data_IF_847017930326
#
_entry.id   IF_847017930326
#
_cell.length_a   1.000
_cell.length_b   1.000
_cell.length_c   1.000
_cell.angle_alpha   90.00
_cell.angle_beta   90.00
_cell.angle_gamma   90.00
#
_symmetry.space_group_name_H-M   'P 1'
#
loop_
_entity.id
_entity.type
_entity.pdbx_description
1 polymer ?
#
# COMPACT_ATOMS: atom_id res chain seq x y z
N UNK A 1 -14.85 -11.71 -5.55
CA UNK A 1 -14.21 -11.09 -4.62
C UNK A 1 -13.06 -10.05 -4.59
N UNK A 2 -13.10 -9.04 -3.54
CA UNK A 2 -13.29 -7.80 -3.40
C UNK A 2 -11.78 -7.71 -3.07
N UNK A 3 -11.21 -6.68 -3.93
CA UNK A 3 -9.86 -6.40 -4.02
C UNK A 3 -9.67 -4.70 -3.42
N UNK A 4 -9.40 -5.01 -1.97
CA UNK A 4 -9.45 -3.40 -1.35
C UNK A 4 -8.05 -2.94 -1.07
N UNK A 5 -7.30 -1.72 -1.21
CA UNK A 5 -6.76 -1.41 -0.54
C UNK A 5 -6.31 0.34 -1.32
N UNK A 6 -6.70 1.37 -0.72
CA UNK A 6 -6.57 2.41 -0.98
C UNK A 6 -6.24 3.25 -0.01
N UNK A 7 -4.66 3.20 0.78
CA UNK A 7 -4.43 4.59 1.25
C UNK A 7 -4.22 5.75 1.09
N UNK A 8 -5.50 6.43 1.08
CA UNK A 8 -5.31 7.81 1.13
C UNK A 8 -4.95 8.67 2.12
N UNK A 9 -3.83 9.19 2.48
CA UNK A 9 -3.79 10.03 3.38
C UNK A 9 -4.19 11.68 3.21
N UNK A 10 -5.01 11.94 3.63
CA UNK A 10 -5.89 13.21 4.12
C UNK A 10 -5.47 13.57 5.57
N UNK A 11 -4.97 15.20 5.34
CA UNK A 11 -3.64 15.85 6.10
C UNK A 11 -4.84 15.32 7.39
N UNK A 12 -4.14 14.90 8.50
CA UNK A 12 -4.58 14.31 9.60
C UNK A 12 -5.13 13.39 10.41
N UNK A 13 -5.53 12.47 9.16
CA UNK A 13 -6.51 11.65 9.79
C UNK A 13 -5.94 10.18 8.69
N UNK A 14 -5.55 9.26 9.39
CA UNK A 14 -5.86 7.74 8.76
C UNK A 14 -7.24 7.23 8.38
N UNK A 15 -7.88 7.56 7.91
CA UNK A 15 -9.13 6.68 7.51
C UNK A 15 -9.29 5.56 6.58
N UNK A 16 -9.50 4.34 7.16
CA UNK A 16 -9.50 3.11 6.44
C UNK A 16 -11.10 3.16 5.85
N UNK A 17 -10.85 3.25 4.40
CA UNK A 17 -12.64 3.21 3.58
C UNK A 17 -12.34 1.77 3.10
N UNK A 18 -13.02 1.39 3.45
CA UNK A 18 -13.43 0.19 2.21
C UNK A 18 -14.43 0.62 1.22
N UNK A 19 -14.19 0.93 -0.06
CA UNK A 19 -14.67 0.99 -1.27
C UNK A 19 -15.49 -0.40 -2.09
N UNK A 20 -16.87 -0.23 -2.34
CA UNK A 20 -16.90 -1.32 -3.05
C UNK A 20 -17.42 -0.68 -4.75
N UNK A 21 -16.67 -1.76 -5.45
CA UNK A 21 -16.62 -0.99 -7.01
C UNK A 21 -17.33 -2.38 -7.76
N UNK A 22 -18.64 -2.05 -8.25
CA UNK A 22 -19.98 -2.55 -8.61
C UNK A 22 -19.65 -3.03 -10.30
N UNK A 23 -19.80 -4.32 -10.68
CA UNK A 23 -19.40 -4.24 -12.25
C UNK A 23 -18.18 -4.60 -13.28
N UNK A 24 -17.28 -4.23 -12.20
CA UNK A 24 -15.74 -4.74 -12.61
C UNK A 24 -15.04 -5.22 -13.84
N UNK A 25 -16.56 -6.59 -13.90
CA UNK A 25 -15.86 -7.97 -14.56
C UNK A 25 -14.38 -8.42 -14.77
N UNK A 26 -13.81 -8.20 -13.54
CA UNK A 26 -12.43 -9.10 -13.02
C UNK A 26 -11.90 -9.92 -13.95
N UNK A 27 -11.47 -10.30 -14.70
CA UNK A 27 -10.66 -11.72 -15.12
C UNK A 27 -9.42 -12.49 -14.20
N UNK A 28 -9.09 -12.84 -14.87
CA UNK A 28 -7.52 -13.77 -13.90
C UNK A 28 -6.90 -12.98 -13.74
N UNK A 29 -6.36 -13.00 -12.59
CA UNK A 29 -5.59 -12.49 -11.56
C UNK A 29 -3.97 -12.33 -11.90
N UNK A 30 -2.95 -11.55 -12.07
CA UNK A 30 -1.46 -11.99 -12.72
C UNK A 30 -0.89 -12.41 -11.33
N UNK A 31 -1.22 -11.09 -10.43
CA UNK A 31 -0.32 -10.91 -9.03
C UNK A 31 -1.20 -9.72 -8.33
N UNK A 32 -0.71 -10.57 -7.10
CA UNK A 32 -1.59 -8.69 -6.08
C UNK A 32 -0.83 -8.17 -5.34
N UNK A 33 -0.61 -6.93 -5.21
CA UNK A 33 0.17 -5.79 -4.19
C UNK A 33 -0.33 -5.30 -2.75
N UNK A 34 0.44 -5.26 -2.53
CA UNK A 34 0.65 -4.04 -1.06
C UNK A 34 1.15 -2.51 -1.17
N UNK A 35 0.56 -1.97 -0.63
CA UNK A 35 1.31 -0.49 -0.95
C UNK A 35 1.37 0.44 0.25
N UNK A 36 2.07 1.03 0.68
CA UNK A 36 2.21 2.03 1.62
C UNK A 36 2.88 3.57 1.41
N UNK A 37 2.00 4.53 1.22
CA UNK A 37 3.02 5.33 0.08
C UNK A 37 1.55 7.18 0.62
N UNK A 38 2.96 7.95 0.81
CA UNK A 38 1.95 9.22 0.72
C UNK A 38 2.05 10.01 -0.82
N UNK A 39 0.72 9.85 -1.38
CA UNK A 39 0.55 10.00 -2.90
C UNK A 39 0.12 11.06 -2.89
N UNK A 40 0.66 12.17 -4.15
CA UNK A 40 0.00 13.18 -4.80
C UNK A 40 -0.32 13.51 -6.29
N UNK A 41 -1.12 13.98 -6.27
CA UNK A 41 -1.89 14.13 -7.48
C UNK A 41 -1.26 14.39 -9.01
N UNK A 42 -0.26 15.12 -8.86
CA UNK A 42 0.77 15.38 -10.25
C UNK A 42 2.30 14.77 -9.25
N UNK A 43 2.40 14.69 -10.77
CA UNK A 43 4.36 14.67 -9.98
C UNK A 43 5.18 15.42 -9.74
N UNK A 44 5.36 16.78 -10.29
CA UNK A 44 5.24 18.00 -9.89
C UNK A 44 5.24 18.73 -8.49
N UNK A 45 4.63 17.71 -7.49
CA UNK A 45 4.39 17.67 -6.20
C UNK A 45 5.09 16.75 -5.66
N UNK A 46 5.64 15.89 -6.06
CA UNK A 46 7.13 15.22 -5.54
C UNK A 46 8.33 15.43 -5.34
N UNK A 47 8.57 16.79 -5.90
CA UNK A 47 9.29 17.67 -5.51
C UNK A 47 9.83 17.12 -4.20
N UNK A 48 11.34 17.10 -3.48
CA UNK A 48 12.21 16.65 -2.31
C UNK A 48 11.44 17.39 -1.26
N UNK A 49 11.20 18.73 -1.26
CA UNK A 49 10.68 19.22 -0.33
C UNK A 49 8.93 19.57 -0.12
N UNK A 50 8.24 18.85 -0.89
CA UNK A 50 6.75 18.86 -1.17
C UNK A 50 6.20 17.79 -0.22
N UNK A 51 6.72 16.55 0.16
CA UNK A 51 6.06 15.67 1.05
C UNK A 51 7.02 15.37 1.84
N UNK A 52 6.73 15.58 3.03
CA UNK A 52 7.12 15.25 4.35
C UNK A 52 5.92 14.37 4.82
N UNK A 53 6.58 12.63 5.20
CA UNK A 53 6.05 11.47 5.24
C UNK A 53 6.83 10.90 6.32
N UNK A 54 6.62 10.50 7.91
CA UNK A 54 7.47 9.56 8.29
C UNK A 54 5.97 9.02 9.53
N UNK A 55 5.99 7.69 8.71
CA UNK A 55 4.90 6.47 9.28
C UNK A 55 5.39 5.25 8.62
N UNK A 56 4.85 4.09 9.51
CA UNK A 56 5.19 2.70 9.51
C UNK A 56 3.50 2.25 9.17
N UNK A 57 3.48 1.26 8.01
CA UNK A 57 2.25 0.42 7.97
C UNK A 57 2.67 -1.03 7.96
N UNK A 58 2.01 -2.41 8.57
CA UNK A 58 2.34 -3.97 8.79
C UNK A 58 1.13 -4.42 8.39
N UNK A 59 1.31 -4.73 7.38
CA UNK A 59 -0.03 -5.87 6.80
C UNK A 59 0.51 -7.44 7.18
N UNK A 60 -0.07 -8.01 8.19
CA UNK A 60 0.37 -9.38 9.11
C UNK A 60 -1.19 -10.42 8.44
N UNK A 61 -0.31 -11.32 8.50
CA UNK A 61 -1.30 -13.02 8.03
C UNK A 61 -1.98 -12.29 6.59
N UNK A 62 -0.99 -11.63 5.87
CA UNK A 62 -1.67 -12.49 4.35
C UNK A 62 -2.21 -13.75 3.69
N UNK A 63 -3.35 -13.38 3.17
CA UNK A 63 -3.65 -14.46 2.70
C UNK A 63 -4.29 -14.64 1.21
N UNK A 64 -4.09 -15.26 0.47
CA UNK A 64 -5.23 -14.74 -0.78
C UNK A 64 -5.51 -16.77 -1.04
N UNK A 65 -6.91 -16.46 -1.42
CA UNK A 65 -7.56 -17.40 -1.71
C UNK A 65 -7.54 -18.78 -0.25
N UNK A 66 -7.70 -18.22 1.28
CA UNK A 66 -7.11 -18.64 2.28
C UNK A 66 -5.77 -19.11 2.55
N UNK A 67 -4.81 -19.20 1.44
CA UNK A 67 -3.55 -19.98 1.66
C UNK A 67 -2.71 -18.71 1.81
N UNK A 68 -1.78 -19.00 2.51
CA UNK A 68 -0.43 -17.83 3.06
C UNK A 68 0.23 -17.50 1.96
N UNK A 69 0.17 -16.27 1.82
CA UNK A 69 0.76 -15.80 0.84
C UNK A 69 1.99 -15.15 1.14
N UNK A 70 3.33 -15.09 0.46
CA UNK A 70 4.47 -14.13 0.91
C UNK A 70 4.86 -13.17 0.23
N UNK A 71 5.05 -11.92 0.74
CA UNK A 71 4.87 -10.46 -0.22
C UNK A 71 6.47 -10.68 -0.37
N UNK A 72 7.03 -10.02 -1.28
CA UNK A 72 7.92 -9.79 -2.16
C UNK A 72 8.43 -8.27 -2.60
N UNK A 73 9.21 -7.93 -1.99
CA UNK A 73 9.75 -6.88 -1.97
C UNK A 73 9.84 -6.41 -3.44
N UNK A 74 9.30 -4.91 -3.90
CA UNK A 74 9.47 -4.47 -4.59
C UNK A 74 10.02 -3.18 -4.71
N UNK A 75 8.89 -2.04 -5.51
CA UNK A 75 9.82 -0.34 -5.31
C UNK A 75 10.36 0.33 -3.85
N UNK A 76 10.97 0.58 -3.32
CA UNK A 76 11.56 0.87 -1.83
C UNK A 76 12.04 2.72 -1.92
N UNK A 77 10.89 3.41 -2.40
CA UNK A 77 11.08 4.89 -2.38
C UNK A 77 11.07 5.25 -1.06
N UNK A 78 12.35 6.22 -1.11
CA UNK A 78 11.73 6.87 0.56
C UNK A 78 11.34 5.99 1.35
N UNK A 79 11.36 4.36 1.57
CA UNK A 79 10.65 3.71 2.30
C UNK A 79 11.77 2.62 2.62
N UNK A 80 11.50 1.86 3.61
CA UNK A 80 11.85 0.21 4.10
C UNK A 80 11.37 -0.74 3.82
N UNK A 81 11.47 -1.22 3.29
CA UNK A 81 10.30 -2.76 2.88
C UNK A 81 11.17 -3.85 3.48
N UNK A 82 10.32 -4.50 4.65
CA UNK A 82 10.64 -5.58 5.20
C UNK A 82 9.52 -6.82 5.59
N UNK A 83 9.56 -7.87 4.15
CA UNK A 83 8.96 -8.76 4.17
C UNK A 83 9.61 -9.98 5.68
N UNK A 84 8.37 -10.69 6.04
CA UNK A 84 8.98 -11.69 7.29
C UNK A 84 7.68 -13.48 7.14
N UNK A 85 7.88 -13.64 6.30
CA UNK A 85 6.96 -14.99 6.30
C UNK A 85 5.63 -14.54 5.29
N UNK A 86 4.67 -14.34 5.66
CA UNK A 86 3.33 -13.85 5.22
C UNK A 86 2.87 -12.75 6.42
N UNK A 87 4.15 -12.07 6.14
CA UNK A 87 3.80 -10.26 6.88
C UNK A 87 4.31 -9.75 6.00
N UNK A 88 4.41 -8.40 5.98
CA UNK A 88 5.39 -7.15 5.77
C UNK A 88 5.21 -5.53 6.33
N UNK A 89 6.01 -5.11 7.00
CA UNK A 89 6.37 -3.86 7.13
C UNK A 89 6.92 -2.97 6.35
N UNK A 90 6.46 -1.77 6.15
CA UNK A 90 6.71 -0.78 5.40
C UNK A 90 6.77 0.44 5.76
N UNK A 91 8.13 0.82 6.54
CA UNK A 91 8.17 2.31 6.73
C UNK A 91 8.36 3.12 5.87
N UNK A 92 7.58 4.79 6.02
CA UNK A 92 8.12 5.67 5.11
C UNK A 92 8.51 6.77 5.54
N UNK A 93 9.67 6.95 5.33
CA UNK A 93 10.47 8.15 5.62
C UNK A 93 10.85 9.00 4.55
N UNK A 94 10.30 10.19 3.79
CA UNK A 94 10.47 11.50 3.18
C UNK A 94 10.36 12.69 4.34
N UNK A 95 11.71 13.47 4.29
CA UNK A 95 12.10 14.62 4.92
C UNK A 95 12.04 15.32 3.77
#
# INVERSE_FOLDING_TARGET
MIVTMKYGIFYNKVVLQTVHFLNTKIGTLKRWKTLAAAAVKTDSKRDPDAIVANFSATFSEIKIDNKAAKPVADIADKAKVSPSGNNVTIAVKKK
#
